data_IF_684539048814
#
_entry.id   IF_684539048814
#
_cell.length_a   1.000
_cell.length_b   1.000
_cell.length_c   1.000
_cell.angle_alpha   90.00
_cell.angle_beta   90.00
_cell.angle_gamma   90.00
#
_symmetry.space_group_name_H-M   'P 1'
#
loop_
_entity.id
_entity.type
_entity.pdbx_description
1 polymer ?
#
# COMPACT_ATOMS: atom_id res chain seq x y z
N UNK A 1 4.70 29.81 55.60
CA UNK A 1 3.90 28.84 55.19
C UNK A 1 4.70 27.63 56.12
N UNK A 2 4.06 26.84 57.02
CA UNK A 2 4.36 25.52 57.44
C UNK A 2 4.95 24.79 56.07
N UNK A 3 6.13 24.05 56.37
CA UNK A 3 6.49 22.74 54.96
C UNK A 3 5.40 21.87 54.78
N UNK A 4 4.80 21.45 56.06
CA UNK A 4 3.36 20.59 55.89
C UNK A 4 2.88 21.25 55.03
N UNK A 5 2.14 22.38 55.15
CA UNK A 5 1.11 22.97 54.82
C UNK A 5 1.62 22.88 53.16
N UNK A 6 2.58 23.49 52.42
CA UNK A 6 2.89 23.54 51.66
C UNK A 6 2.77 22.56 50.83
N UNK A 7 3.27 21.53 51.62
CA UNK A 7 3.16 20.16 50.83
C UNK A 7 1.69 19.35 50.65
N UNK A 8 1.33 19.62 51.62
CA UNK A 8 -0.48 19.33 51.45
C UNK A 8 -1.08 20.34 50.11
N UNK A 9 -0.92 21.59 50.28
CA UNK A 9 -1.23 22.22 49.02
C UNK A 9 -0.78 21.84 47.79
N UNK A 10 0.22 21.62 47.56
CA UNK A 10 0.97 20.81 46.19
C UNK A 10 0.14 19.60 46.03
N UNK A 11 -0.10 18.83 47.29
CA UNK A 11 -0.96 17.51 46.41
C UNK A 11 -2.12 17.70 46.04
N UNK A 12 -2.98 18.90 46.78
CA UNK A 12 -4.21 18.91 46.49
C UNK A 12 -4.30 19.71 44.94
N UNK A 13 -3.37 20.96 44.63
CA UNK A 13 -3.45 21.08 43.44
C UNK A 13 -3.08 19.99 42.49
N UNK A 14 -2.21 19.08 42.54
CA UNK A 14 -1.89 18.04 41.82
C UNK A 14 -3.07 17.04 41.38
N UNK A 15 -3.91 16.79 42.15
CA UNK A 15 -5.05 16.15 42.09
C UNK A 15 -6.60 16.62 41.56
N UNK A 16 -6.41 18.36 41.81
CA UNK A 16 -7.43 18.54 41.21
C UNK A 16 -6.90 19.17 39.40
N UNK A 17 -5.61 19.20 39.38
CA UNK A 17 -4.51 18.60 38.00
C UNK A 17 -5.23 17.66 36.77
N UNK A 18 -5.35 16.67 37.65
CA UNK A 18 -5.28 15.44 37.45
C UNK A 18 -7.03 15.16 37.00
N UNK A 19 -7.84 15.37 38.40
CA UNK A 19 -9.46 15.24 38.00
C UNK A 19 -10.02 16.44 36.89
N UNK A 20 -9.08 17.84 36.34
CA UNK A 20 -9.36 18.82 35.51
C UNK A 20 -8.87 18.28 34.07
N UNK A 21 -8.29 17.13 34.27
CA UNK A 21 -7.73 16.44 32.78
C UNK A 21 -8.58 15.50 32.61
N UNK A 22 -9.03 14.82 33.51
CA UNK A 22 -9.99 13.83 33.17
C UNK A 22 -11.28 14.65 33.13
N UNK A 23 -11.77 15.48 33.41
CA UNK A 23 -13.28 15.90 32.72
C UNK A 23 -13.15 16.25 31.88
N UNK A 24 -12.08 17.01 31.26
CA UNK A 24 -11.72 17.79 30.00
C UNK A 24 -11.59 16.94 28.69
N UNK A 25 -11.07 15.55 29.42
CA UNK A 25 -10.78 14.74 27.92
C UNK A 25 -12.18 14.00 27.99
N UNK A 26 -13.11 13.61 29.06
CA UNK A 26 -14.46 13.00 29.01
C UNK A 26 -15.54 14.02 28.14
N UNK A 27 -15.16 15.27 28.27
CA UNK A 27 -15.81 16.21 27.69
C UNK A 27 -15.17 16.41 26.21
N UNK A 28 -14.32 16.53 25.79
CA UNK A 28 -13.54 16.25 24.82
C UNK A 28 -14.45 14.80 23.86
N UNK A 29 -14.21 13.99 24.46
CA UNK A 29 -14.43 12.56 23.70
C UNK A 29 -16.08 12.20 23.19
N UNK A 30 -16.83 13.51 23.66
CA UNK A 30 -18.44 14.05 23.15
C UNK A 30 -18.34 15.11 22.32
N UNK A 31 -17.57 15.72 21.87
CA UNK A 31 -17.78 17.18 21.63
C UNK A 31 -17.04 17.03 19.94
N UNK A 32 -16.14 16.04 20.34
CA UNK A 32 -15.30 16.10 18.69
C UNK A 32 -15.48 14.57 17.73
N UNK A 33 -15.47 14.83 16.60
CA UNK A 33 -15.85 13.86 15.06
C UNK A 33 -14.94 14.11 14.50
N UNK A 34 -14.32 13.39 13.81
CA UNK A 34 -13.21 13.13 12.65
C UNK A 34 -11.61 13.62 12.66
N UNK A 35 -10.78 13.05 13.73
CA UNK A 35 -10.02 13.56 14.01
C UNK A 35 -9.05 12.36 13.18
N UNK A 36 -8.50 12.39 12.30
CA UNK A 36 -7.18 11.22 12.23
C UNK A 36 -6.37 10.74 12.71
N UNK A 37 -6.16 9.61 13.14
CA UNK A 37 -5.18 8.89 13.93
C UNK A 37 -4.07 8.89 12.35
N UNK A 38 -2.96 9.73 12.23
CA UNK A 38 -2.14 9.41 11.36
C UNK A 38 -1.08 8.37 11.32
N UNK A 39 -1.21 8.11 12.49
CA UNK A 39 -0.37 6.78 12.57
C UNK A 39 -0.98 5.89 12.59
N UNK A 40 -1.83 5.37 12.52
CA UNK A 40 -2.76 4.22 12.58
C UNK A 40 -3.55 4.27 11.28
N UNK A 41 -3.65 5.10 10.34
CA UNK A 41 -4.35 5.50 9.03
C UNK A 41 -5.42 5.48 9.01
N UNK A 42 -6.57 5.39 10.31
CA UNK A 42 -7.56 5.78 10.80
C UNK A 42 -8.81 6.92 10.75
N UNK A 43 -10.05 6.83 11.28
CA UNK A 43 -10.49 7.82 12.26
C UNK A 43 -10.53 7.49 13.14
N UNK A 44 -10.25 8.64 14.15
CA UNK A 44 -10.68 7.94 15.40
C UNK A 44 -12.01 7.37 15.80
N UNK A 45 -12.21 6.55 16.74
CA UNK A 45 -13.40 5.83 17.27
C UNK A 45 -14.02 6.98 17.98
N UNK A 46 -15.57 6.52 17.83
CA UNK A 46 -16.83 7.54 18.27
C UNK A 46 -17.25 6.77 19.27
N UNK A 47 -18.40 7.13 20.25
CA UNK A 47 -19.07 6.40 21.05
C UNK A 47 -20.41 5.82 20.04
N UNK A 48 -20.81 4.52 20.07
CA UNK A 48 -22.06 4.09 19.28
C UNK A 48 -23.39 3.75 20.34
N UNK A 49 -24.44 3.93 19.46
CA UNK A 49 -25.49 3.53 20.31
C UNK A 49 -25.28 2.36 21.45
N UNK A 50 -25.65 2.67 22.61
CA UNK A 50 -26.18 1.86 23.74
C UNK A 50 -26.91 1.10 23.57
N UNK A 51 -26.83 -0.37 23.98
CA UNK A 51 -27.62 -1.50 23.54
C UNK A 51 -27.66 -2.63 24.47
N UNK A 52 -28.41 -3.02 25.40
CA UNK A 52 -28.38 -4.25 25.81
C UNK A 52 -27.43 -5.52 25.01
N UNK A 53 -27.75 -5.59 24.30
CA UNK A 53 -26.63 -6.71 23.30
C UNK A 53 -25.85 -6.22 22.90
N UNK A 54 -25.32 -5.08 22.92
CA UNK A 54 -23.44 -4.51 22.96
C UNK A 54 -23.18 -4.83 24.15
N UNK A 55 -24.20 -4.36 25.17
CA UNK A 55 -23.14 -4.68 26.74
C UNK A 55 -22.73 -6.21 27.16
N UNK A 56 -24.04 -6.82 26.68
CA UNK A 56 -23.67 -8.39 27.04
C UNK A 56 -22.89 -9.21 26.22
N UNK A 57 -22.39 -8.60 24.91
CA UNK A 57 -21.36 -9.29 24.16
C UNK A 57 -20.25 -8.38 23.75
N UNK A 58 -19.82 -7.76 25.26
CA UNK A 58 -18.36 -6.79 25.14
C UNK A 58 -18.03 -5.59 24.06
N UNK A 59 -19.07 -6.05 23.26
CA UNK A 59 -18.59 -4.79 22.02
C UNK A 59 -19.17 -3.28 22.65
N UNK A 60 -19.67 -2.97 23.64
CA UNK A 60 -19.72 -1.46 24.12
C UNK A 60 -18.80 -1.40 25.07
N UNK A 61 -18.40 -1.94 25.78
CA UNK A 61 -17.27 -1.74 26.35
C UNK A 61 -15.87 -1.79 25.51
N UNK A 62 -15.60 -2.22 24.56
CA UNK A 62 -14.57 -1.70 23.49
C UNK A 62 -14.26 -0.64 22.87
N UNK A 63 -16.05 -0.39 22.45
CA UNK A 63 -15.97 1.07 21.73
C UNK A 63 -15.95 2.07 22.93
N UNK A 64 -16.24 1.60 23.92
CA UNK A 64 -15.88 2.69 25.14
C UNK A 64 -14.72 2.51 25.03
N UNK A 65 -13.57 2.24 25.33
CA UNK A 65 -12.35 1.81 25.60
C UNK A 65 -11.53 2.35 24.57
N UNK A 66 -11.69 1.86 23.04
CA UNK A 66 -11.46 2.85 21.85
C UNK A 66 -11.42 4.14 21.75
N UNK A 67 -13.00 4.25 21.97
CA UNK A 67 -13.43 6.24 22.13
C UNK A 67 -12.01 6.62 23.20
N UNK A 68 -12.75 6.50 24.39
CA UNK A 68 -11.52 6.93 25.39
C UNK A 68 -10.07 7.22 24.59
N UNK A 69 -9.38 5.65 24.60
CA UNK A 69 -8.24 5.85 23.95
C UNK A 69 -7.89 6.91 22.64
N UNK A 70 -8.56 6.97 22.03
CA UNK A 70 -8.19 7.80 20.95
C UNK A 70 -8.56 9.47 21.37
N UNK A 71 -9.57 9.75 21.93
CA UNK A 71 -10.15 11.00 22.10
C UNK A 71 -9.42 11.88 23.60
N UNK A 72 -8.90 10.90 24.42
CA UNK A 72 -8.32 11.67 25.56
C UNK A 72 -7.35 12.80 25.28
N UNK A 73 -7.19 13.59 25.71
CA UNK A 73 -6.58 14.78 25.32
C UNK A 73 -5.02 14.58 25.32
N UNK A 74 -4.49 15.07 24.30
CA UNK A 74 -3.09 14.86 24.04
C UNK A 74 -3.04 13.01 23.92
N UNK A 75 -4.14 12.32 23.63
CA UNK A 75 -3.28 11.24 23.28
C UNK A 75 -2.41 10.69 22.18
N UNK A 76 -3.15 11.14 21.13
CA UNK A 76 -2.25 11.29 19.74
C UNK A 76 -0.55 11.77 20.27
N UNK A 77 -0.58 12.99 20.70
CA UNK A 77 1.11 12.91 21.11
C UNK A 77 1.45 12.07 22.27
N UNK A 78 1.04 12.12 22.97
CA UNK A 78 1.46 10.88 23.84
C UNK A 78 1.86 9.44 23.49
N UNK A 79 0.96 9.13 22.57
CA UNK A 79 1.50 7.95 21.68
C UNK A 79 2.32 8.05 20.63
N UNK A 80 2.46 9.01 20.13
CA UNK A 80 3.91 9.65 19.16
C UNK A 80 4.77 9.36 20.14
N UNK A 81 5.03 10.02 21.36
CA UNK A 81 6.27 9.94 22.36
C UNK A 81 6.76 8.81 22.63
N UNK A 82 5.49 8.04 23.04
CA UNK A 82 5.81 6.87 23.14
C UNK A 82 6.34 5.72 22.22
N UNK A 83 5.97 5.84 21.28
CA UNK A 83 6.31 5.38 20.15
C UNK A 83 7.97 5.16 19.65
N UNK A 84 8.03 6.58 19.27
CA UNK A 84 9.28 6.90 19.63
C UNK A 84 10.01 6.58 20.37
N UNK A 85 10.01 6.60 21.40
CA UNK A 85 11.01 6.21 23.01
C UNK A 85 11.43 4.89 22.39
N UNK A 86 10.00 4.00 22.39
CA UNK A 86 9.73 2.74 21.62
C UNK A 86 10.93 1.94 20.88
N UNK A 87 10.45 3.09 19.58
CA UNK A 87 11.32 2.85 18.24
C UNK A 87 12.74 3.03 18.72
N UNK A 88 13.39 4.13 19.33
CA UNK A 88 14.61 4.31 19.49
C UNK A 88 15.18 3.40 20.45
N UNK A 89 14.83 2.83 21.19
CA UNK A 89 14.95 1.45 22.36
C UNK A 89 15.41 0.42 21.50
N UNK A 90 14.51 0.15 20.71
CA UNK A 90 14.51 -1.82 19.84
C UNK A 90 15.58 -0.76 18.36
N UNK A 91 15.42 0.13 18.25
CA UNK A 91 16.38 0.13 16.90
C UNK A 91 17.77 0.22 17.45
N UNK A 92 18.15 0.85 18.78
CA UNK A 92 19.47 0.30 19.09
C UNK A 92 19.56 -1.22 19.54
N UNK A 93 18.78 -2.02 20.01
CA UNK A 93 18.85 -3.27 20.19
C UNK A 93 19.11 -3.99 18.82
N UNK A 94 18.18 -3.73 17.44
CA UNK A 94 18.57 -4.10 16.21
C UNK A 94 19.81 -3.99 15.73
N UNK A 95 20.50 -2.63 16.25
CA UNK A 95 22.15 -2.27 16.09
C UNK A 95 22.56 -3.00 17.04
N UNK A 96 22.43 -3.07 17.96
CA UNK A 96 23.38 -4.40 18.68
C UNK A 96 23.51 -5.50 18.25
N UNK A 97 21.95 -6.41 17.75
CA UNK A 97 22.08 -7.47 17.18
C UNK A 97 22.71 -7.59 16.20
N UNK A 98 22.67 -6.55 15.08
CA UNK A 98 23.85 -6.68 13.59
C UNK A 98 25.08 -6.65 14.01
N UNK A 99 25.40 -6.44 15.09
CA UNK A 99 26.57 -6.12 15.32
C UNK A 99 27.37 -7.81 15.93
N UNK A 100 26.55 -8.31 16.00
CA UNK A 100 27.01 -9.69 16.64
C UNK A 100 26.74 -11.23 15.30
N UNK A 101 25.88 -10.79 15.11
CA UNK A 101 25.27 -11.29 13.84
C UNK A 101 24.98 -11.05 12.74
N UNK A 102 25.36 -11.61 11.20
CA UNK A 102 25.78 -11.49 9.54
C UNK A 102 24.38 -10.91 9.61
N UNK A 103 23.66 -10.89 8.31
CA UNK A 103 22.62 -10.71 7.83
C UNK A 103 21.68 -12.08 8.13
N UNK A 104 20.58 -11.83 9.17
CA UNK A 104 19.33 -12.41 9.31
C UNK A 104 18.39 -12.33 9.83
N UNK A 105 17.42 -12.43 10.10
CA UNK A 105 15.72 -11.98 10.45
C UNK A 105 15.92 -11.92 11.71
N UNK A 106 15.19 -10.62 11.93
CA UNK A 106 15.04 -10.55 13.50
C UNK A 106 13.56 -10.41 13.56
N UNK A 107 12.91 -10.51 14.17
CA UNK A 107 11.16 -10.15 14.34
C UNK A 107 11.07 -9.01 15.31
N UNK A 108 10.07 -8.19 14.74
CA UNK A 108 9.49 -7.16 15.03
C UNK A 108 8.11 -6.68 14.94
N UNK A 109 7.45 -7.97 15.12
CA UNK A 109 5.90 -7.86 15.09
C UNK A 109 5.41 -8.01 13.81
N UNK A 110 4.56 -7.85 13.11
CA UNK A 110 4.23 -8.07 11.60
C UNK A 110 5.31 -8.10 10.48
N UNK A 111 6.29 -7.40 10.80
CA UNK A 111 7.67 -7.70 10.27
C UNK A 111 8.66 -8.13 10.80
N UNK A 112 9.65 -8.50 10.17
CA UNK A 112 10.92 -8.47 9.94
C UNK A 112 11.94 -7.71 10.04
N UNK A 113 13.30 -7.43 11.19
CA UNK A 113 14.54 -6.87 10.26
C UNK A 113 15.29 -7.91 9.45
N UNK A 114 16.15 -7.41 8.07
CA UNK A 114 16.83 -8.19 7.56
C UNK A 114 17.68 -7.54 6.85
N UNK A 115 19.12 -7.56 8.27
CA UNK A 115 19.98 -6.49 8.59
C UNK A 115 19.31 -5.21 9.41
N UNK A 116 19.85 -4.56 9.90
CA UNK A 116 19.89 -3.19 10.88
C UNK A 116 18.92 -2.39 10.21
N UNK A 117 19.00 -2.21 8.28
CA UNK A 117 18.21 -0.98 7.82
C UNK A 117 17.11 -1.45 6.81
N UNK A 118 16.68 -2.64 6.80
CA UNK A 118 15.57 -2.95 5.57
C UNK A 118 14.60 -3.95 6.87
N UNK A 119 13.43 -3.64 6.52
CA UNK A 119 11.95 -4.32 7.16
C UNK A 119 11.29 -5.11 6.11
N UNK A 120 11.27 -6.49 5.97
CA UNK A 120 10.84 -7.66 5.15
C UNK A 120 9.43 -8.01 5.96
N UNK A 121 8.57 -8.82 5.22
CA UNK A 121 7.42 -9.79 5.15
C UNK A 121 7.79 -10.77 5.90
N UNK A 122 7.33 -11.71 6.12
CA UNK A 122 7.46 -13.26 6.66
C UNK A 122 7.39 -13.90 5.30
N UNK A 123 8.20 -14.71 4.91
CA UNK A 123 8.88 -16.11 4.00
C UNK A 123 6.82 -16.74 3.94
N UNK A 124 6.52 -16.63 3.14
CA UNK A 124 4.80 -17.55 2.58
C UNK A 124 5.22 -19.23 2.77
N UNK A 125 4.34 -20.02 2.80
CA UNK A 125 4.59 -21.24 2.39
C UNK A 125 3.34 -21.87 1.89
N UNK A 126 3.77 -22.38 0.01
CA UNK A 126 3.06 -22.32 -0.75
C UNK A 126 1.57 -23.32 -0.51
N UNK A 127 2.17 -24.34 0.65
CA UNK A 127 1.01 -25.15 0.80
C UNK A 127 -0.10 -24.54 1.70
N UNK A 128 0.22 -23.43 2.90
CA UNK A 128 -0.63 -22.81 3.12
C UNK A 128 -1.81 -21.97 2.21
N UNK A 129 -1.07 -21.22 1.04
CA UNK A 129 -2.46 -20.71 0.16
C UNK A 129 -2.46 -21.46 -1.34
N UNK A 130 -2.21 -22.77 -1.48
CA UNK A 130 -2.74 -23.30 -2.81
C UNK A 130 -3.93 -23.39 -3.44
N UNK A 131 -5.07 -23.44 -2.11
CA UNK A 131 -6.38 -23.31 -2.30
C UNK A 131 -6.90 -22.18 -2.34
N UNK A 132 -6.34 -21.38 -2.00
CA UNK A 132 -6.75 -19.85 -2.67
C UNK A 132 -6.45 -19.40 -3.95
N UNK A 133 -4.66 -20.01 -4.14
CA UNK A 133 -4.87 -20.10 -6.06
C UNK A 133 -4.99 -21.06 -6.58
N UNK A 134 -5.30 -21.92 -6.57
CA UNK A 134 -6.24 -22.91 -7.55
C UNK A 134 -7.62 -21.86 -8.11
N UNK A 135 -8.56 -22.01 -6.86
CA UNK A 135 -9.73 -20.98 -7.10
C UNK A 135 -9.45 -19.87 -7.49
N UNK A 136 -8.29 -19.10 -7.95
CA UNK A 136 -7.74 -17.80 -8.50
C UNK A 136 -7.59 -18.60 -10.08
N UNK A 137 -6.81 -19.38 -10.14
CA UNK A 137 -6.48 -20.18 -11.45
C UNK A 137 -7.60 -20.32 -12.29
N UNK A 138 -8.40 -21.18 -11.31
CA UNK A 138 -10.23 -21.12 -12.56
C UNK A 138 -10.62 -20.22 -12.67
N UNK A 139 -11.13 -19.21 -11.82
CA UNK A 139 -11.56 -17.89 -12.23
C UNK A 139 -10.78 -17.27 -13.38
N UNK A 140 -9.48 -17.06 -13.53
CA UNK A 140 -8.79 -16.34 -14.51
C UNK A 140 -8.86 -17.72 -15.86
N UNK A 141 -8.59 -18.99 -15.55
CA UNK A 141 -9.02 -19.65 -16.90
C UNK A 141 -10.25 -19.85 -17.21
N UNK A 142 -11.42 -19.60 -16.80
CA UNK A 142 -12.78 -19.11 -16.71
C UNK A 142 -13.09 -17.64 -17.92
N UNK A 143 -12.55 -16.74 -17.36
CA UNK A 143 -12.41 -15.63 -17.77
C UNK A 143 -11.70 -15.70 -19.14
N UNK A 144 -10.63 -16.37 -19.24
CA UNK A 144 -10.04 -16.31 -20.45
C UNK A 144 -10.09 -17.42 -21.58
N UNK A 145 -11.33 -18.11 -21.35
CA UNK A 145 -12.43 -18.99 -22.47
C UNK A 145 -13.47 -17.90 -22.64
N UNK A 146 -13.90 -17.42 -21.88
CA UNK A 146 -15.32 -16.61 -22.53
C UNK A 146 -14.95 -15.25 -23.03
N UNK A 147 -13.46 -14.81 -22.90
CA UNK A 147 -13.13 -13.69 -23.86
C UNK A 147 -11.74 -14.10 -24.88
N UNK A 148 -11.89 -15.23 -25.42
CA UNK A 148 -11.02 -15.50 -26.84
C UNK A 148 -10.59 -14.38 -27.59
N UNK A 149 -11.15 -13.18 -27.89
CA UNK A 149 -10.90 -12.04 -28.61
C UNK A 149 -10.40 -11.02 -28.06
N UNK A 150 -10.17 -11.19 -26.43
CA UNK A 150 -9.16 -10.77 -26.16
C UNK A 150 -8.07 -10.96 -25.74
N UNK A 151 -6.90 -10.45 -25.42
CA UNK A 151 -5.54 -10.95 -24.74
C UNK A 151 -5.34 -10.59 -23.51
N UNK A 152 -5.30 -11.63 -22.95
CA UNK A 152 -5.29 -12.02 -21.71
C UNK A 152 -3.59 -11.97 -20.84
N UNK A 153 -3.31 -10.96 -20.36
CA UNK A 153 -1.74 -11.40 -19.60
C UNK A 153 -1.73 -11.54 -17.81
N UNK A 154 -0.90 -11.72 -17.81
CA UNK A 154 -0.32 -12.07 -16.18
C UNK A 154 1.02 -11.20 -15.85
N UNK A 155 1.18 -10.60 -14.78
CA UNK A 155 2.46 -9.94 -14.19
C UNK A 155 2.32 -10.33 -12.72
N UNK A 156 3.12 -11.18 -12.38
CA UNK A 156 3.61 -11.30 -11.03
C UNK A 156 4.63 -10.63 -10.19
N UNK A 157 4.22 -10.27 -9.24
CA UNK A 157 5.71 -9.32 -8.99
C UNK A 157 6.29 -10.37 -7.38
N UNK A 158 7.44 -10.75 -7.42
CA UNK A 158 7.93 -11.52 -6.44
C UNK A 158 8.18 -10.53 -5.44
N UNK A 159 8.52 -10.52 -4.19
CA UNK A 159 9.02 -9.62 -3.40
C UNK A 159 9.82 -10.37 -2.00
N UNK A 160 9.58 -9.79 -0.83
CA UNK A 160 10.09 -10.44 0.03
C UNK A 160 9.36 -11.76 0.58
N UNK A 161 8.07 -11.86 0.72
CA UNK A 161 7.01 -12.91 0.58
C UNK A 161 7.66 -14.28 -0.17
N UNK A 162 8.35 -14.20 -1.37
CA UNK A 162 8.91 -15.18 -2.34
C UNK A 162 9.76 -15.82 -2.01
N UNK A 163 10.75 -15.17 -1.17
CA UNK A 163 12.11 -15.46 -1.13
C UNK A 163 12.54 -15.51 0.28
N UNK A 164 13.52 -16.75 0.87
CA UNK A 164 14.14 -16.49 2.06
C UNK A 164 15.58 -16.13 1.90
N UNK A 165 15.71 -14.98 1.92
CA UNK A 165 17.46 -14.23 1.53
C UNK A 165 18.43 -14.57 2.64
N UNK A 166 17.85 -15.57 3.55
CA UNK A 166 19.13 -16.22 4.62
C UNK A 166 19.39 -17.48 3.53
N UNK A 167 18.72 -18.33 3.23
CA UNK A 167 18.82 -19.60 2.33
C UNK A 167 19.01 -19.48 1.35
N UNK A 168 18.64 -18.56 0.58
CA UNK A 168 18.09 -18.05 -0.89
C UNK A 168 16.89 -19.03 -1.78
N UNK A 169 16.06 -19.64 -0.72
CA UNK A 169 15.05 -20.10 -0.86
C UNK A 169 14.15 -19.72 -1.58
N UNK A 170 13.85 -19.99 -2.68
CA UNK A 170 12.41 -19.36 -3.03
C UNK A 170 11.10 -20.04 -2.80
N UNK A 171 9.86 -19.48 -2.99
CA UNK A 171 8.59 -20.12 -2.78
C UNK A 171 8.70 -20.23 -4.48
N UNK A 172 7.81 -20.65 -4.96
CA UNK A 172 7.59 -21.58 -6.91
C UNK A 172 6.22 -20.94 -6.92
N UNK A 173 5.64 -19.88 -6.00
CA UNK A 173 4.01 -19.85 -6.25
C UNK A 173 3.70 -19.14 -8.32
N UNK A 174 4.77 -18.17 -8.69
CA UNK A 174 5.10 -17.77 -9.87
C UNK A 174 4.52 -19.60 -10.99
N UNK A 175 5.27 -20.42 -10.67
CA UNK A 175 5.29 -21.13 -11.60
C UNK A 175 4.36 -22.35 -11.20
N UNK A 176 3.79 -22.06 -9.80
CA UNK A 176 2.74 -22.50 -9.26
C UNK A 176 1.51 -22.25 -10.54
N UNK A 177 1.28 -20.89 -10.40
CA UNK A 177 0.13 -20.44 -11.06
C UNK A 177 0.17 -20.45 -12.72
N UNK A 178 1.84 -19.89 -13.31
CA UNK A 178 1.96 -20.37 -14.32
C UNK A 178 1.23 -21.80 -15.58
N UNK A 179 1.83 -22.94 -14.87
CA UNK A 179 1.60 -24.19 -15.30
C UNK A 179 0.47 -24.66 -15.13
N UNK A 180 -0.72 -23.95 -14.26
CA UNK A 180 -1.43 -24.36 -14.43
C UNK A 180 -2.86 -22.90 -15.34
N UNK A 181 -2.71 -22.12 -15.73
CA UNK A 181 -3.42 -21.36 -16.78
C UNK A 181 -3.25 -21.36 -18.05
N UNK A 182 -4.16 -21.17 -18.66
CA UNK A 182 -4.56 -21.52 -20.28
C UNK A 182 -5.02 -20.22 -20.99
N UNK A 183 -4.07 -20.12 -21.89
CA UNK A 183 -4.73 -18.98 -22.78
C UNK A 183 -4.08 -17.69 -22.31
N UNK A 184 -2.91 -17.49 -21.36
CA UNK A 184 -3.12 -16.38 -20.51
C UNK A 184 -1.33 -16.54 -20.66
N UNK A 185 -0.82 -15.00 -21.16
CA UNK A 185 0.90 -15.25 -21.37
C UNK A 185 0.73 -14.35 -19.86
N UNK A 186 2.34 -15.51 -19.35
CA UNK A 186 2.36 -14.89 -18.00
C UNK A 186 4.30 -14.06 -17.93
N UNK A 187 4.46 -13.61 -16.88
CA UNK A 187 5.68 -13.01 -16.59
C UNK A 187 6.03 -12.72 -15.75
N UNK A 188 6.99 -12.56 -14.89
CA UNK A 188 7.36 -12.07 -13.14
C UNK A 188 8.41 -10.95 -13.13
N UNK A 189 8.15 -10.38 -12.16
CA UNK A 189 9.17 -9.13 -11.52
C UNK A 189 10.19 -10.01 -10.55
N UNK A 190 11.24 -10.53 -11.12
CA UNK A 190 12.38 -11.21 -10.28
C UNK A 190 13.20 -10.82 -9.43
N UNK A 191 13.21 -11.33 -8.10
CA UNK A 191 14.37 -11.08 -7.00
C UNK A 191 14.65 -12.61 -6.86
N UNK A 192 16.08 -12.35 -7.24
CA UNK A 192 17.38 -13.53 -7.13
C UNK A 192 17.83 -13.37 -5.50
N UNK A 193 17.87 -12.46 -5.20
CA UNK A 193 18.93 -11.91 -3.66
C UNK A 193 18.24 -10.64 -2.93
N UNK A 194 18.54 -10.83 -1.52
CA UNK A 194 18.41 -9.39 -1.49
C UNK A 194 19.12 -7.87 -1.74
N UNK A 195 20.03 -8.77 -2.65
CA UNK A 195 20.56 -7.17 -3.18
C UNK A 195 19.37 -6.60 -4.22
N UNK A 196 19.20 -7.17 -5.04
CA UNK A 196 17.87 -7.09 -6.15
C UNK A 196 16.85 -6.48 -5.09
N UNK A 197 16.37 -6.82 -4.29
CA UNK A 197 15.79 -6.70 -3.25
C UNK A 197 15.60 -4.73 -3.05
N UNK A 198 16.92 -4.78 -2.39
CA UNK A 198 17.30 -3.32 -1.66
C UNK A 198 17.02 -2.42 -2.65
N UNK A 199 17.97 -3.22 -4.30
CA UNK A 199 17.59 -2.41 -4.89
C UNK A 199 16.57 -1.82 -5.78
N UNK A 200 15.61 -2.53 -6.26
CA UNK A 200 13.80 -2.46 -6.28
C UNK A 200 12.96 -2.08 -5.38
N UNK A 201 13.29 -2.30 -4.26
CA UNK A 201 12.01 -1.96 -3.09
C UNK A 201 12.30 -1.20 -2.02
N UNK A 202 11.61 -0.55 -1.90
CA UNK A 202 11.68 0.10 -0.16
C UNK A 202 12.08 -0.63 0.89
N UNK A 203 12.81 0.04 1.74
CA UNK A 203 12.88 -0.52 3.03
C UNK A 203 12.16 -0.52 3.84
N UNK A 204 11.27 0.57 3.93
CA UNK A 204 10.24 0.83 5.07
C UNK A 204 8.96 0.61 4.38
N UNK A 205 8.84 1.01 2.74
CA UNK A 205 7.34 0.59 2.53
C UNK A 205 7.61 -0.78 1.76
N UNK A 206 6.34 -1.42 1.60
CA UNK A 206 5.99 -2.68 0.91
C UNK A 206 6.31 -2.78 -0.79
N UNK A 207 6.27 -1.91 -1.40
CA UNK A 207 5.95 -1.28 -2.52
C UNK A 207 7.49 -1.23 -3.49
N UNK A 208 7.82 -1.85 -4.69
CA UNK A 208 8.46 -1.13 -5.31
C UNK A 208 9.25 0.57 -5.22
N UNK A 209 10.09 0.73 -5.32
CA UNK A 209 10.96 1.96 -5.60
C UNK A 209 10.88 2.36 -6.99
N UNK A 210 11.23 3.85 -7.53
CA UNK A 210 11.42 4.14 -8.99
C UNK A 210 12.13 3.10 -9.67
N UNK A 211 12.94 2.76 -9.08
CA UNK A 211 13.88 1.74 -10.02
C UNK A 211 13.27 0.18 -10.31
N UNK A 212 12.47 -0.02 -9.18
CA UNK A 212 11.67 -1.53 -9.39
C UNK A 212 10.23 -1.00 -10.62
N UNK A 213 9.92 0.22 -9.97
CA UNK A 213 8.46 0.06 -11.19
C UNK A 213 9.14 0.51 -12.46
N UNK A 214 10.05 0.94 -13.08
CA UNK A 214 10.40 1.04 -14.31
C UNK A 214 11.14 -0.14 -15.06
N UNK A 215 11.27 -0.40 -14.16
CA UNK A 215 11.86 -2.39 -14.91
C UNK A 215 10.69 -3.24 -15.11
N UNK A 216 9.70 -3.18 -13.68
CA UNK A 216 8.39 -3.70 -14.60
C UNK A 216 7.94 -3.25 -15.37
N UNK A 217 7.43 -2.17 -15.52
CA UNK A 217 6.59 -1.27 -16.79
C UNK A 217 7.61 -1.89 -18.15
N UNK A 218 8.72 -1.88 -18.33
CA UNK A 218 9.54 -2.71 -19.44
C UNK A 218 9.09 -4.17 -19.53
N UNK A 219 9.39 -4.79 -18.75
CA UNK A 219 9.09 -6.21 -17.76
C UNK A 219 7.74 -6.47 -19.50
N UNK A 220 6.46 -5.81 -18.71
CA UNK A 220 5.36 -5.92 -18.88
C UNK A 220 5.08 -5.51 -20.69
N UNK A 221 5.74 -4.31 -21.12
CA UNK A 221 5.82 -4.13 -22.77
C UNK A 221 6.48 -5.41 -23.18
N UNK A 222 7.53 -5.99 -22.58
CA UNK A 222 8.09 -7.07 -23.53
C UNK A 222 6.92 -8.29 -23.39
N UNK A 223 6.47 -8.60 -22.05
CA UNK A 223 5.15 -9.61 -22.24
C UNK A 223 4.32 -9.18 -23.33
N UNK A 224 3.67 -8.03 -23.21
CA UNK A 224 2.82 -7.55 -24.89
C UNK A 224 3.05 -7.53 -25.58
N UNK A 225 4.39 -7.76 -25.84
CA UNK A 225 5.18 -7.43 -27.34
C UNK A 225 4.88 -6.18 -27.89
N UNK A 226 5.34 -5.34 -26.92
CA UNK A 226 5.32 -3.60 -27.32
C UNK A 226 6.75 -2.74 -27.35
N UNK A 227 7.63 -2.50 -28.53
CA UNK A 227 8.40 -1.82 -28.46
C UNK A 227 8.32 -0.25 -27.90
N UNK A 228 9.47 0.68 -28.00
CA UNK A 228 9.43 1.99 -27.87
C UNK A 228 9.21 2.50 -26.37
N UNK A 229 9.58 1.66 -25.50
CA UNK A 229 9.52 2.33 -24.14
C UNK A 229 9.53 4.08 -23.95
N UNK A 230 8.63 4.28 -23.26
CA UNK A 230 8.84 5.79 -22.61
C UNK A 230 10.01 5.66 -21.92
N UNK A 231 10.81 6.72 -22.22
CA UNK A 231 12.11 7.06 -21.75
C UNK A 231 12.27 7.88 -20.58
N UNK A 232 12.88 7.85 -19.32
CA UNK A 232 13.46 9.34 -18.62
C UNK A 232 13.68 9.77 -18.90
N UNK A 233 13.89 11.55 -18.50
CA UNK A 233 14.55 12.54 -18.98
C UNK A 233 15.54 12.72 -17.87
N UNK A 234 15.07 12.57 -16.57
CA UNK A 234 15.79 12.77 -15.38
C UNK A 234 15.79 12.20 -14.06
N UNK A 235 16.52 11.89 -13.24
CA UNK A 235 16.52 10.89 -11.91
C UNK A 235 16.81 12.23 -10.72
N UNK A 236 15.42 12.51 -10.11
CA UNK A 236 15.22 13.34 -9.10
C UNK A 236 15.28 12.87 -7.95
N UNK A 237 16.34 12.83 -7.15
CA UNK A 237 15.99 12.32 -5.25
C UNK A 237 16.19 13.36 -4.69
N UNK A 238 15.07 13.58 -3.97
CA UNK A 238 14.71 14.56 -2.80
C UNK A 238 15.12 15.06 -1.91
N UNK A 239 15.70 15.85 -1.33
CA UNK A 239 16.19 15.74 0.26
C UNK A 239 14.81 16.09 1.43
N UNK A 240 14.44 14.67 0.90
CA UNK A 240 13.41 14.48 2.00
C UNK A 240 12.81 12.97 1.72
N UNK A 241 12.38 12.82 3.03
CA UNK A 241 12.71 11.01 3.36
C UNK A 241 11.12 10.87 3.65
N UNK A 242 10.21 9.69 3.62
CA UNK A 242 9.33 9.33 3.78
C UNK A 242 9.07 7.94 5.08
N UNK A 243 8.23 7.74 6.07
CA UNK A 243 8.13 6.81 6.50
C UNK A 243 7.06 5.47 5.61
N UNK A 244 7.44 4.50 5.05
CA UNK A 244 6.58 3.56 4.31
C UNK A 244 5.56 2.78 5.42
N UNK A 245 4.91 1.84 4.43
CA UNK A 245 3.35 1.02 5.68
C UNK A 245 4.32 0.14 6.50
N UNK A 246 5.47 -0.38 6.32
CA UNK A 246 5.83 -1.24 7.22
C UNK A 246 6.42 -0.76 8.11
N UNK A 247 6.88 0.26 7.91
CA UNK A 247 7.85 1.11 9.73
C UNK A 247 6.15 1.98 10.02
N UNK A 248 5.45 2.40 9.05
CA UNK A 248 3.95 2.54 9.64
C UNK A 248 3.17 1.56 10.62
N UNK A 249 3.29 0.52 10.56
CA UNK A 249 2.79 -0.50 10.78
C UNK A 249 3.04 -0.49 12.05
N UNK A 250 4.53 -0.58 12.30
CA UNK A 250 5.52 -0.85 13.63
C UNK A 250 5.81 0.09 14.14
N UNK A 251 6.90 0.54 15.41
CA UNK A 251 6.97 1.77 16.28
C UNK A 251 8.35 2.41 15.53
N UNK A 252 8.22 1.84 14.53
CA UNK A 252 9.91 2.81 13.74
C UNK A 252 9.32 3.69 12.56
N UNK A 253 8.15 4.07 12.82
CA UNK A 253 7.60 5.27 11.81
C UNK A 253 8.21 6.15 11.98
N UNK A 254 9.09 6.83 12.93
CA UNK A 254 9.67 7.79 13.16
C UNK A 254 11.20 7.96 13.22
N UNK A 255 11.58 7.05 13.25
CA UNK A 255 13.34 6.52 13.39
C UNK A 255 13.67 5.85 12.26
N UNK A 256 12.64 5.30 11.27
CA UNK A 256 13.25 4.64 10.24
C UNK A 256 12.64 5.36 8.45
N UNK A 257 13.33 5.82 7.84
CA UNK A 257 12.86 6.14 6.65
C UNK A 257 13.89 5.93 4.97
N UNK A 258 12.69 5.97 4.28
CA UNK A 258 13.34 5.51 2.66
C UNK A 258 13.35 7.03 2.20
N UNK A 259 14.52 7.48 1.36
CA UNK A 259 14.61 8.88 0.57
C UNK A 259 13.84 8.38 -0.43
N UNK A 260 13.08 9.60 -1.20
CA UNK A 260 12.27 9.87 -1.92
C UNK A 260 12.85 10.02 -3.22
N UNK A 261 13.25 9.28 -3.90
CA UNK A 261 13.62 9.43 -5.58
C UNK A 261 12.58 9.21 -6.40
N UNK A 262 12.47 9.58 -7.79
CA UNK A 262 11.47 9.03 -9.02
C UNK A 262 12.43 9.59 -10.00
N UNK A 263 11.81 8.75 -11.38
CA UNK A 263 12.18 9.27 -12.62
C UNK A 263 11.16 10.41 -13.18
N UNK A 264 11.98 11.14 -13.57
CA UNK A 264 10.90 12.48 -14.62
C UNK A 264 10.31 11.88 -16.03
N UNK A 265 9.66 11.71 -16.22
CA UNK A 265 8.54 11.34 -17.50
C UNK A 265 8.42 12.61 -18.18
N UNK A 266 8.22 13.08 -19.33
CA UNK A 266 7.36 13.76 -20.29
C UNK A 266 6.19 12.88 -20.95
N UNK A 267 5.38 13.55 -20.08
CA UNK A 267 3.81 12.66 -20.21
C UNK A 267 3.17 13.17 -21.25
N UNK A 268 2.52 12.66 -22.36
CA UNK A 268 1.56 13.46 -23.61
C UNK A 268 0.65 13.95 -22.49
N UNK A 269 -0.67 14.60 -23.41
CA UNK A 269 -1.85 15.22 -22.44
C UNK A 269 -2.49 13.75 -22.71
N UNK A 270 -2.62 13.42 -21.33
CA UNK A 270 -3.79 12.45 -20.94
C UNK A 270 -5.08 13.20 -20.65
N UNK A 271 -6.21 13.10 -20.99
CA UNK A 271 -7.50 12.94 -20.19
C UNK A 271 -7.89 11.95 -19.24
N UNK A 272 -7.83 12.73 -17.89
CA UNK A 272 -7.84 11.00 -16.79
C UNK A 272 -9.26 11.54 -15.89
N UNK A 273 -9.77 10.33 -16.18
CA UNK A 273 -11.24 10.29 -15.07
C UNK A 273 -11.09 9.26 -13.69
N UNK A 274 -10.95 9.31 -12.52
CA UNK A 274 -10.65 8.78 -11.71
C UNK A 274 -11.95 8.30 -10.25
N UNK A 275 -12.66 7.49 -10.63
CA UNK A 275 -13.92 7.00 -10.13
C UNK A 275 -15.42 7.88 -10.71
N UNK A 276 -14.87 8.21 -11.99
CA UNK A 276 -16.29 8.57 -12.68
C UNK A 276 -16.02 10.28 -12.73
N UNK A 277 -15.18 10.76 -11.92
CA UNK A 277 -14.52 12.14 -11.54
C UNK A 277 -13.57 12.79 -12.65
N UNK A 278 -13.41 13.91 -13.56
CA UNK A 278 -12.56 14.34 -14.37
C UNK A 278 -11.42 15.22 -13.46
N UNK A 279 -10.44 14.32 -13.15
CA UNK A 279 -8.64 15.17 -12.23
C UNK A 279 -7.80 14.20 -12.08
N UNK A 280 -6.98 14.57 -11.71
CA UNK A 280 -5.60 14.29 -11.81
C UNK A 280 -5.19 13.18 -11.00
N UNK A 281 -4.36 11.88 -11.80
CA UNK A 281 -4.16 10.95 -10.99
C UNK A 281 -2.54 11.21 -10.44
N UNK A 282 -2.02 11.01 -9.19
CA UNK A 282 -1.13 11.16 -8.50
C UNK A 282 -0.34 12.50 -8.55
N UNK A 283 0.52 12.87 -8.09
CA UNK A 283 0.84 14.46 -7.99
C UNK A 283 2.69 14.42 -8.88
N UNK A 284 2.41 13.45 -9.46
CA UNK A 284 3.79 13.18 -10.48
C UNK A 284 4.57 14.78 -11.07
N UNK A 285 3.43 15.57 -11.81
CA UNK A 285 4.15 16.80 -12.66
C UNK A 285 4.04 17.33 -11.44
N UNK A 286 2.94 17.72 -10.30
CA UNK A 286 3.23 19.07 -9.24
C UNK A 286 4.54 18.68 -8.16
N UNK A 287 5.05 17.38 -8.21
CA UNK A 287 5.72 17.01 -7.11
C UNK A 287 7.61 17.65 -8.03
N UNK A 288 7.85 17.57 -9.25
CA UNK A 288 8.44 18.48 -10.00
C UNK A 288 8.53 19.74 -10.24
N UNK A 289 7.42 20.24 -9.90
CA UNK A 289 6.94 22.01 -10.01
C UNK A 289 7.27 22.49 -8.49
N UNK A 290 6.14 21.53 -7.99
CA UNK A 290 6.23 22.25 -6.11
C UNK A 290 6.37 21.24 -5.24
N UNK A 291 7.87 21.47 -4.99
CA UNK A 291 8.26 20.44 -4.07
C UNK A 291 8.38 20.59 -2.66
N UNK A 292 8.02 22.14 -1.79
CA UNK A 292 7.98 22.23 -0.73
C UNK A 292 7.23 21.35 -0.02
N UNK A 293 5.53 21.76 -0.18
CA UNK A 293 4.35 21.11 1.22
C UNK A 293 3.75 20.20 0.57
N UNK A 294 4.23 19.06 -0.68
CA UNK A 294 3.83 17.87 -0.92
C UNK A 294 4.30 16.90 -0.02
N UNK A 295 3.04 16.41 1.49
CA UNK A 295 3.85 15.23 1.82
C UNK A 295 3.98 13.56 0.69
N UNK A 296 4.92 13.73 0.85
CA UNK A 296 5.90 12.41 0.56
C UNK A 296 5.04 11.27 0.63
N UNK A 297 4.96 10.67 0.09
CA UNK A 297 4.11 8.91 -0.01
C UNK A 297 4.31 8.48 -1.21
N UNK A 298 4.42 7.37 -1.44
CA UNK A 298 4.01 6.11 -2.54
C UNK A 298 2.21 6.98 -2.81
N UNK A 299 1.96 6.62 -1.93
CA UNK A 299 0.22 6.80 -3.30
C UNK A 299 -0.38 8.47 -2.95
N UNK A 300 0.51 9.12 -2.61
CA UNK A 300 0.39 10.96 -3.01
C UNK A 300 1.28 11.06 -4.30
N UNK A 301 2.40 10.21 -4.57
CA UNK A 301 3.20 10.60 -5.89
C UNK A 301 2.59 9.40 -7.11
N UNK A 302 2.22 8.72 -6.78
CA UNK A 302 1.74 7.75 -8.00
C UNK A 302 0.42 7.43 -8.02
N UNK A 303 -1.05 7.85 -7.25
CA UNK A 303 -2.14 7.79 -7.12
C UNK A 303 -2.58 6.77 -5.99
N UNK A 304 -3.79 6.96 -5.28
CA UNK A 304 -4.10 6.22 -4.47
C UNK A 304 -4.94 4.68 -4.90
N UNK A 305 -5.12 3.80 -4.20
CA UNK A 305 -5.89 3.02 -4.54
C UNK A 305 -7.56 3.28 -5.12
N UNK A 306 -7.70 3.81 -6.03
CA UNK A 306 -9.21 4.17 -6.34
C UNK A 306 -9.66 2.91 -7.43
N UNK A 307 -10.92 3.01 -6.94
CA UNK A 307 -12.08 1.71 -8.11
C UNK A 307 -11.93 1.67 -8.81
N UNK A 308 -11.90 3.07 -10.11
CA UNK A 308 -11.42 2.98 -11.58
C UNK A 308 -10.58 4.17 -11.38
N UNK A 309 -9.35 4.23 -12.86
CA UNK A 309 -9.33 5.44 -13.39
C UNK A 309 -9.06 4.73 -14.93
N UNK A 310 -9.44 6.02 -15.64
CA UNK A 310 -9.54 5.72 -17.00
C UNK A 310 -8.65 6.86 -17.23
N UNK A 311 -7.45 6.19 -18.31
CA UNK A 311 -6.41 7.34 -19.25
C UNK A 311 -6.75 7.59 -20.14
N UNK A 312 -7.33 8.41 -21.43
CA UNK A 312 -7.43 9.08 -22.63
C UNK A 312 -6.42 9.04 -22.93
N UNK A 313 -5.64 9.07 -24.08
CA UNK A 313 -4.34 9.42 -24.55
C UNK A 313 -4.82 9.80 -26.18
N UNK A 314 -5.20 10.85 -25.94
CA UNK A 314 -5.90 11.63 -27.65
C UNK A 314 -4.71 11.71 -29.09
N UNK A 315 -3.64 11.75 -28.05
CA UNK A 315 -2.41 11.43 -29.30
C UNK A 315 -1.97 10.33 -29.78
N UNK A 316 -2.73 9.32 -29.39
CA UNK A 316 -2.37 7.96 -29.37
C UNK A 316 -2.91 7.75 -30.63
N UNK A 317 -2.00 6.99 -31.72
CA UNK A 317 -1.80 6.39 -33.01
C UNK A 317 -2.19 5.02 -32.86
N UNK A 318 -3.02 4.12 -31.55
CA UNK A 318 -3.09 2.75 -31.37
C UNK A 318 -4.26 2.34 -31.35
N UNK A 319 -5.11 1.31 -31.31
CA UNK A 319 -6.08 1.15 -32.13
C UNK A 319 -6.22 -0.26 -30.68
N UNK A 320 -5.27 -0.18 -29.85
CA UNK A 320 -5.27 -0.51 -28.85
C UNK A 320 -5.63 -0.61 -27.54
N UNK A 321 -6.68 -0.62 -26.66
CA UNK A 321 -7.11 -0.26 -25.34
C UNK A 321 -6.83 -1.78 -24.46
N UNK A 322 -6.26 -0.92 -23.42
CA UNK A 322 -6.01 -1.77 -21.95
C UNK A 322 -6.56 -1.70 -20.87
N UNK A 323 -7.01 -3.08 -20.22
CA UNK A 323 -7.53 -3.19 -19.14
C UNK A 323 -6.63 -3.65 -18.03
N UNK A 324 -6.37 -3.03 -16.97
CA UNK A 324 -5.62 -3.42 -15.95
C UNK A 324 -6.43 -3.90 -14.53
N UNK A 325 -6.07 -4.86 -13.85
CA UNK A 325 -6.73 -5.27 -13.05
C UNK A 325 -5.21 -5.64 -12.10
N UNK A 326 -5.52 -5.03 -10.95
CA UNK A 326 -4.22 -5.01 -10.19
C UNK A 326 -4.32 -3.81 -8.67
N UNK A 327 -3.51 -3.67 -8.67
CA UNK A 327 -3.56 -3.17 -6.80
C UNK A 327 -2.17 -1.99 -6.77
N UNK A 328 -2.23 -1.50 -5.65
CA UNK A 328 -1.61 -0.07 -5.54
C UNK A 328 -0.11 -0.42 -6.28
N UNK A 329 0.50 -1.35 -6.51
CA UNK A 329 1.67 -1.97 -7.45
C UNK A 329 1.60 -1.14 -8.60
N UNK A 330 0.33 -1.13 -9.17
CA UNK A 330 0.06 -0.74 -10.56
C UNK A 330 0.49 0.18 -10.84
N UNK A 331 -0.37 1.53 -9.99
CA UNK A 331 -0.24 2.24 -10.15
C UNK A 331 0.96 3.80 -10.20
N UNK A 332 2.40 3.00 -10.12
CA UNK A 332 3.12 3.39 -10.48
C UNK A 332 3.53 3.52 -11.66
N UNK A 333 2.77 2.88 -12.77
CA UNK A 333 3.37 2.40 -14.44
C UNK A 333 1.92 2.46 -14.91
N UNK A 334 1.12 2.42 -13.82
CA UNK A 334 -0.12 3.37 -15.45
C UNK A 334 -0.06 4.49 -15.71
N UNK A 335 0.79 5.69 -15.76
CA UNK A 335 0.81 6.40 -16.75
C UNK A 335 1.65 6.51 -17.78
N UNK A 336 2.87 5.44 -17.50
CA UNK A 336 3.77 4.63 -18.84
C UNK A 336 2.83 3.94 -19.31
N UNK A 337 2.03 3.25 -18.97
CA UNK A 337 0.94 2.33 -20.01
C UNK A 337 0.12 3.03 -20.38
N UNK A 338 -0.70 4.09 -20.03
CA UNK A 338 -1.28 4.72 -20.97
C UNK A 338 -0.60 5.66 -21.93
N UNK A 339 0.71 5.89 -21.74
CA UNK A 339 1.00 6.17 -23.16
C UNK A 339 1.57 5.20 -24.56
N UNK A 340 0.82 3.98 -24.15
CA UNK A 340 1.20 3.08 -25.33
C UNK A 340 -0.06 2.93 -25.39
N UNK A 341 -1.29 3.29 -25.47
CA UNK A 341 -2.43 2.29 -25.80
C UNK A 341 -3.69 4.08 -25.34
N UNK A 342 -4.70 4.02 -27.04
CA UNK A 342 -5.51 5.04 -26.56
C UNK A 342 -6.34 5.22 -25.51
N UNK A 343 -6.44 4.25 -24.88
CA UNK A 343 -7.27 4.05 -23.83
C UNK A 343 -6.85 3.31 -22.56
N UNK A 344 -6.34 3.39 -21.31
CA UNK A 344 -5.54 2.30 -20.53
C UNK A 344 -7.07 2.65 -19.23
N UNK A 345 -7.60 0.99 -18.93
CA UNK A 345 -8.23 1.29 -17.86
C UNK A 345 -7.74 0.93 -16.44
N UNK A 346 -7.93 0.79 -15.47
CA UNK A 346 -7.25 0.69 -14.22
C UNK A 346 -8.20 0.32 -13.13
N UNK A 347 -8.64 -1.05 -12.46
CA UNK A 347 -9.61 -1.15 -11.71
C UNK A 347 -8.94 -1.65 -10.63
N UNK A 348 -9.01 -1.14 -9.22
CA UNK A 348 -9.27 -2.19 -8.15
C UNK A 348 -10.16 -2.33 -7.65
N UNK A 349 -10.63 -3.88 -7.54
CA UNK A 349 -11.59 -5.10 -7.51
C UNK A 349 -11.78 -4.42 -5.80
N UNK A 350 -11.26 -4.46 -5.03
CA UNK A 350 -10.87 -4.46 -3.39
C UNK A 350 -11.94 -3.30 -3.56
N UNK A 351 -11.91 -1.80 -3.99
CA UNK A 351 -12.59 -0.45 -4.08
C UNK A 351 -13.92 -0.46 -5.15
N UNK A 352 -13.75 -0.96 -6.09
CA UNK A 352 -14.60 -0.82 -7.14
C UNK A 352 -15.86 -0.28 -6.84
N UNK A 353 -16.68 -1.46 -5.88
CA UNK A 353 -17.83 -1.38 -5.20
C UNK A 353 -18.27 -0.32 -4.38
N UNK A 354 -16.97 0.13 -3.81
CA UNK A 354 -17.48 1.16 -2.72
C UNK A 354 -17.74 2.64 -3.73
N UNK A 355 -16.61 2.25 -4.46
CA UNK A 355 -16.71 4.13 -5.28
C UNK A 355 -17.55 4.53 -6.32
N UNK A 356 -17.67 2.99 -7.09
CA UNK A 356 -18.53 2.99 -8.49
C UNK A 356 -20.24 2.45 -8.19
N UNK A 357 -20.41 2.61 -6.96
CA UNK A 357 -21.88 1.92 -6.35
C UNK A 357 -22.28 1.04 -7.11
N UNK A 358 -21.66 0.42 -7.76
CA UNK A 358 -21.98 -1.12 -8.51
C UNK A 358 -20.84 -2.19 -8.47
N UNK A 359 -21.45 -3.50 -8.98
CA UNK A 359 -20.75 -4.31 -9.49
C UNK A 359 -19.79 -4.31 -10.87
N UNK A 360 -18.17 -5.01 -10.18
CA UNK A 360 -17.56 -4.63 -11.53
C UNK A 360 -18.22 -5.48 -12.98
N UNK A 361 -18.38 -5.41 -13.82
CA UNK A 361 -18.93 -5.78 -15.48
C UNK A 361 -17.61 -5.45 -16.55
N UNK A 362 -16.75 -6.46 -16.86
CA UNK A 362 -16.05 -6.39 -17.41
C UNK A 362 -16.74 -6.45 -18.82
N UNK A 363 -17.78 -6.68 -19.35
CA UNK A 363 -18.42 -7.00 -20.68
C UNK A 363 -18.83 -5.22 -20.88
N UNK A 364 -19.66 -4.69 -20.30
CA UNK A 364 -19.23 -3.19 -20.33
C UNK A 364 -18.36 -2.62 -20.65
N UNK A 365 -17.32 -2.77 -19.84
CA UNK A 365 -15.46 -1.82 -20.32
C UNK A 365 -15.67 -2.43 -21.22
N UNK A 366 -15.57 -3.92 -21.75
CA UNK A 366 -15.30 -4.14 -22.96
C UNK A 366 -15.87 -3.81 -24.59
N UNK A 367 -17.14 -3.60 -24.33
CA UNK A 367 -18.17 -2.95 -25.03
C UNK A 367 -17.84 -1.37 -25.06
N UNK A 368 -17.87 -1.03 -23.87
CA UNK A 368 -17.99 0.85 -24.09
C UNK A 368 -16.15 1.39 -24.84
N UNK A 369 -15.48 0.88 -24.35
CA UNK A 369 -13.77 1.15 -24.59
C UNK A 369 -13.60 0.10 -25.71
N UNK A 370 -14.03 -0.94 -26.17
CA UNK A 370 -13.23 -1.45 -27.55
C UNK A 370 -11.74 -1.95 -26.55
N UNK A 371 -12.38 -2.70 -25.35
CA UNK A 371 -10.99 -3.26 -24.71
C UNK A 371 -10.86 -4.67 -25.62
N UNK A 372 -8.97 -5.06 -26.26
CA UNK A 372 -8.59 -6.15 -26.18
C UNK A 372 -7.32 -6.54 -26.01
N UNK A 373 -6.79 -6.10 -24.92
CA UNK A 373 -6.18 -6.72 -23.78
C UNK A 373 -6.77 -6.35 -22.40
N UNK A 374 -6.00 -7.05 -21.90
CA UNK A 374 -6.58 -7.09 -20.01
C UNK A 374 -5.09 -7.56 -19.44
N UNK A 375 -4.55 -7.19 -18.92
CA UNK A 375 -3.33 -7.55 -17.67
C UNK A 375 -3.85 -7.39 -16.17
N UNK A 376 -3.47 -8.41 -15.39
CA UNK A 376 -3.90 -8.60 -14.07
C UNK A 376 -2.38 -8.60 -13.55
N UNK A 377 -2.20 -7.52 -12.60
CA UNK A 377 -0.97 -7.44 -11.93
C UNK A 377 -1.00 -7.30 -10.48
N UNK A 378 0.05 -7.95 -10.02
CA UNK A 378 0.08 -7.91 -8.60
C UNK A 378 0.91 -8.63 -7.56
N UNK A 379 1.47 -9.02 -6.76
CA UNK A 379 2.05 -9.69 -5.55
C UNK A 379 1.03 -10.92 -5.41
N UNK A 380 1.91 -11.71 -4.23
CA UNK A 380 1.02 -13.22 -3.90
C UNK A 380 -0.38 -12.54 -2.68
N UNK A 381 -0.25 -11.69 -2.23
CA UNK A 381 -1.70 -11.36 -1.74
C UNK A 381 -2.90 -11.09 -2.90
N UNK A 382 -2.39 -10.06 -3.91
CA UNK A 382 -3.34 -10.06 -5.44
C UNK A 382 -4.28 -11.43 -5.25
N UNK A 383 -3.29 -12.23 -5.68
CA UNK A 383 -3.49 -13.55 -6.12
C UNK A 383 -3.80 -14.76 -5.09
N UNK A 384 -4.14 -14.36 -4.08
CA UNK A 384 -5.07 -15.10 -2.89
C UNK A 384 -6.27 -14.56 -2.47
N UNK A 385 -6.15 -13.24 -2.48
CA UNK A 385 -7.43 -12.68 -1.90
C UNK A 385 -8.68 -12.69 -3.38
N UNK A 386 -9.69 -12.98 -2.40
CA UNK A 386 -10.85 -13.17 -3.16
C UNK A 386 -11.49 -11.79 -4.14
N UNK A 387 -11.47 -10.97 -3.63
CA UNK A 387 -11.61 -9.30 -4.31
C UNK A 387 -11.34 -9.32 -4.98
N UNK A 388 -10.31 -9.80 -5.77
CA UNK A 388 -9.79 -9.86 -7.35
C UNK A 388 -10.13 -10.93 -8.35
N UNK A 389 -10.98 -11.82 -7.84
CA UNK A 389 -12.14 -12.28 -8.55
C UNK A 389 -12.62 -11.88 -10.02
N UNK A 390 -12.37 -12.01 -11.40
CA UNK A 390 -13.35 -11.41 -12.31
C UNK A 390 -14.76 -12.41 -12.90
N UNK A 391 -15.54 -11.61 -13.22
CA UNK A 391 -16.59 -12.92 -14.08
C UNK A 391 -16.62 -12.76 -15.74
#
# INVERSE_FOLDING_TARGET
>A
MDKAKIKQLINIVFLLCIFMYILLSLLKSFVKPNEIIEMENRYANKYDSISLKKYVNGTLQDNIENTLSDQVILSSRLKKGNNYIKGLSLKKYVDLYFKRHDLDYLNAGDVNFYGPENLVYYYRDLNNISQYLDKKIENYNSFASKNKDVNVYLYYIEKDTDINFKTGKKVDIFEYIQKRLNNIKTSKFEIDNFEDFKEYFYKTDHHWNYKGSYKAYNEVLDLMNISNPVKFVDEICLNKSFSGSKASASVFNKIMKDDFCAYKFNFSNLDITVNGEKKDYGAQTEFFNNTTDLKITYGNFYGWDDGEVIFKNNNSDSKNNLLVIGESYDNAILKLLAEKYNTTISIDLRNYKYYMQKDFDFQYYKEKYNINKVLFIGNVDFYVMDEFMVD
#
